data_IF_959599457895
#
_entry.id   IF_959599457895
#
_cell.length_a   1.000
_cell.length_b   1.000
_cell.length_c   1.000
_cell.angle_alpha   90.00
_cell.angle_beta   90.00
_cell.angle_gamma   90.00
#
_symmetry.space_group_name_H-M   'P 1'
#
loop_
_entity.id
_entity.type
_entity.pdbx_description
1 polymer ?
#
# COMPACT_ATOMS: atom_id res chain seq x y z
N UNK A 1 -3.85 4.38 17.94
CA UNK A 1 -2.78 5.54 17.42
C UNK A 1 -2.45 5.83 16.02
N UNK A 2 -2.17 4.77 15.50
CA UNK A 2 -1.45 4.94 14.00
C UNK A 2 -2.76 5.97 12.65
N UNK A 3 -4.19 5.16 13.19
CA UNK A 3 -5.26 5.96 12.34
C UNK A 3 -5.67 6.71 12.63
N UNK A 4 -5.32 7.38 14.17
CA UNK A 4 -5.51 8.78 14.29
C UNK A 4 -4.75 9.79 14.31
N UNK A 5 -3.31 9.44 13.69
CA UNK A 5 -2.12 9.99 13.13
C UNK A 5 -2.78 10.61 11.84
N UNK A 6 -3.10 9.56 11.14
CA UNK A 6 -3.57 9.77 9.78
C UNK A 6 -4.98 10.52 9.73
N UNK A 7 -5.77 10.10 10.14
CA UNK A 7 -7.15 10.94 10.67
C UNK A 7 -7.16 12.53 10.86
N UNK A 8 -5.67 12.85 11.54
CA UNK A 8 -5.84 14.10 11.87
C UNK A 8 -4.66 15.10 11.68
N UNK A 9 -3.55 14.31 10.90
CA UNK A 9 -2.58 15.17 9.63
C UNK A 9 -2.88 14.39 8.45
N UNK A 10 -3.99 14.28 7.80
CA UNK A 10 -4.27 13.70 6.85
C UNK A 10 -3.52 15.21 5.80
N UNK A 11 -3.99 15.85 5.72
CA UNK A 11 -3.45 17.38 4.82
C UNK A 11 -1.96 17.10 4.90
N UNK A 12 -1.24 17.04 5.98
CA UNK A 12 0.12 17.41 5.55
C UNK A 12 0.50 15.90 4.85
N UNK A 13 0.35 14.44 5.36
CA UNK A 13 0.55 13.30 4.89
C UNK A 13 0.36 13.56 3.19
N UNK A 14 -0.48 14.18 2.74
CA UNK A 14 -0.88 13.99 1.32
C UNK A 14 -0.06 15.69 0.93
N UNK A 15 -0.06 16.35 1.30
CA UNK A 15 1.37 17.55 0.88
C UNK A 15 2.45 17.48 0.86
N UNK A 16 2.85 15.81 1.26
CA UNK A 16 4.57 15.53 1.53
C UNK A 16 4.94 15.14 0.04
N UNK A 17 3.47 14.49 -1.09
CA UNK A 17 3.81 14.13 -2.39
C UNK A 17 3.66 15.06 -3.49
N UNK A 18 3.55 16.37 -2.71
CA UNK A 18 3.72 17.98 -3.68
C UNK A 18 5.24 17.85 -3.22
N UNK A 19 5.86 18.23 -2.23
CA UNK A 19 7.09 18.49 -2.29
C UNK A 19 7.66 17.14 -2.52
N UNK A 20 7.51 16.11 -2.57
CA UNK A 20 8.91 15.72 -2.98
C UNK A 20 8.46 14.52 -4.07
N UNK A 21 7.78 15.55 -5.12
CA UNK A 21 7.37 15.17 -6.30
C UNK A 21 8.12 14.50 -7.07
N UNK A 22 9.11 14.21 -7.34
CA UNK A 22 10.34 13.50 -7.92
C UNK A 22 10.77 12.25 -7.22
N UNK A 23 10.26 11.73 -5.55
CA UNK A 23 10.70 10.38 -5.62
C UNK A 23 9.18 9.78 -5.43
N UNK A 24 7.99 10.86 -4.99
CA UNK A 24 6.64 10.07 -5.86
C UNK A 24 6.91 9.77 -7.03
N UNK A 25 6.96 10.41 -7.94
CA UNK A 25 6.56 10.06 -9.22
C UNK A 25 7.43 8.56 -9.72
N UNK A 26 8.55 8.52 -9.27
CA UNK A 26 9.93 7.63 -9.24
C UNK A 26 9.06 6.13 -8.37
N UNK A 27 8.84 6.06 -7.37
CA UNK A 27 7.58 5.36 -6.34
C UNK A 27 6.65 5.16 -7.54
N UNK A 28 5.61 5.40 -7.81
CA UNK A 28 4.44 5.40 -8.45
C UNK A 28 5.10 4.81 -10.41
N UNK A 29 6.09 5.31 -11.05
CA UNK A 29 6.45 4.61 -12.23
C UNK A 29 7.21 2.98 -12.01
N UNK A 30 7.40 2.99 -10.94
CA UNK A 30 7.90 1.62 -10.51
C UNK A 30 6.71 0.46 -10.28
N UNK A 31 5.66 1.34 -9.55
CA UNK A 31 4.31 0.12 -9.46
C UNK A 31 3.81 0.12 -11.01
N UNK A 32 3.98 1.41 -11.44
CA UNK A 32 2.88 0.86 -12.52
C UNK A 32 3.76 0.46 -14.24
N UNK A 33 5.31 0.07 -13.74
CA UNK A 33 6.25 -0.62 -14.94
C UNK A 33 6.04 -2.25 -14.89
N UNK A 34 5.11 -2.64 -13.37
CA UNK A 34 4.91 -4.30 -13.36
C UNK A 34 3.42 -4.05 -12.81
N UNK A 35 2.84 -3.12 -13.03
CA UNK A 35 1.44 -3.13 -12.14
C UNK A 35 0.43 -4.27 -13.75
N UNK A 36 0.05 -5.26 -13.15
CA UNK A 36 -1.30 -6.08 -14.36
C UNK A 36 -2.58 -5.06 -14.65
N UNK A 37 -2.57 -5.19 -15.43
CA UNK A 37 -4.01 -4.48 -16.53
C UNK A 37 -4.89 -4.66 -15.19
N UNK A 38 -5.49 -3.46 -14.95
CA UNK A 38 -6.56 -2.88 -13.89
C UNK A 38 -7.71 -2.88 -14.64
N UNK A 39 -8.71 -3.53 -13.91
CA UNK A 39 -10.10 -3.64 -14.50
C UNK A 39 -10.59 -3.47 -13.23
N UNK A 40 -12.37 -3.01 -13.20
CA UNK A 40 -13.26 -3.00 -12.29
C UNK A 40 -13.62 -3.89 -10.94
N UNK A 41 -12.40 -4.76 -10.80
CA UNK A 41 -12.00 -5.95 -9.93
C UNK A 41 -10.74 -5.03 -9.17
N UNK A 42 -9.95 -4.52 -9.41
CA UNK A 42 -8.44 -4.07 -9.06
C UNK A 42 -9.00 -2.93 -7.68
N UNK A 43 -8.22 -3.66 -6.68
CA UNK A 43 -8.53 -2.68 -5.31
C UNK A 43 -7.39 -2.17 -4.72
N UNK A 44 -7.31 -0.95 -4.14
CA UNK A 44 -6.11 -0.66 -3.36
C UNK A 44 -6.85 -0.66 -1.89
N UNK A 45 -5.74 -1.36 -1.12
CA UNK A 45 -5.97 -1.41 0.65
C UNK A 45 -4.90 -0.64 1.37
N UNK A 46 -5.47 0.28 2.18
CA UNK A 46 -5.32 1.25 3.04
C UNK A 46 -4.48 2.33 1.55
N UNK A 47 -5.87 2.63 0.64
CA UNK A 47 -5.49 3.80 -0.21
C UNK A 47 -5.56 5.16 0.18
N UNK A 48 -5.28 5.38 1.55
CA UNK A 48 -5.18 6.62 1.57
C UNK A 48 -5.96 7.96 1.29
N UNK A 49 -5.29 8.64 0.64
CA UNK A 49 -5.57 9.87 -0.03
C UNK A 49 -5.83 9.47 -1.63
N UNK A 50 -5.50 7.95 -2.42
CA UNK A 50 -5.90 7.94 -3.35
C UNK A 50 -4.87 8.68 -4.40
N UNK A 51 -3.29 8.81 -4.28
CA UNK A 51 -2.41 9.68 -5.13
C UNK A 51 -1.60 8.48 -5.54
N UNK A 52 -1.75 6.85 -5.13
CA UNK A 52 -1.56 5.66 -6.23
C UNK A 52 -2.46 5.07 -7.26
N UNK A 53 -3.71 5.08 -6.28
CA UNK A 53 -5.07 4.60 -6.86
C UNK A 53 -5.57 5.18 -8.56
N UNK A 54 -5.44 6.40 -7.86
CA UNK A 54 -5.58 7.59 -9.45
C UNK A 54 -5.33 7.42 -10.46
N UNK A 55 -3.92 7.48 -10.70
CA UNK A 55 -3.27 7.72 -11.67
C UNK A 55 -2.48 6.08 -12.29
N UNK A 56 -3.00 5.27 -11.21
CA UNK A 56 -3.06 4.13 -11.51
C UNK A 56 -4.08 3.20 -12.59
N UNK A 57 -5.25 4.33 -12.20
CA UNK A 57 -6.51 4.17 -12.98
C UNK A 57 -7.45 2.92 -12.19
N UNK A 58 -6.88 2.77 -10.52
CA UNK A 58 -7.65 1.82 -9.52
C UNK A 58 -8.90 2.79 -9.24
N UNK A 59 -10.35 2.25 -9.06
CA UNK A 59 -11.64 3.21 -8.62
C UNK A 59 -11.79 2.78 -7.32
N UNK A 60 -11.63 1.33 -6.45
CA UNK A 60 -11.97 0.62 -5.31
C UNK A 60 -11.13 1.55 -4.45
N UNK A 61 -11.14 1.47 -3.45
CA UNK A 61 -10.19 1.95 -2.17
C UNK A 61 -10.74 1.14 -0.57
N UNK A 62 -9.88 0.84 -0.11
CA UNK A 62 -9.85 0.40 1.88
C UNK A 62 -9.27 1.11 2.24
N UNK A 63 -9.86 2.28 3.18
CA UNK A 63 -9.21 3.47 4.14
C UNK A 63 -9.80 3.52 5.54
N UNK A 64 -9.39 3.29 6.44
CA UNK A 64 -9.97 3.17 7.79
C UNK A 64 -9.97 4.68 8.14
N UNK A 65 -8.93 5.74 8.17
CA UNK A 65 -8.89 7.39 8.14
C UNK A 65 -10.09 7.91 6.85
N UNK A 66 -11.30 8.60 7.52
CA UNK A 66 -11.94 9.23 7.10
C UNK A 66 -11.65 10.35 6.03
N UNK A 67 -10.81 11.43 6.78
CA UNK A 67 -10.28 12.34 5.76
C UNK A 67 -9.18 11.52 4.73
N UNK A 68 -8.45 11.10 4.93
CA UNK A 68 -8.00 10.48 4.03
C UNK A 68 -8.99 9.97 2.67
N UNK A 69 -9.75 8.99 3.25
CA UNK A 69 -10.90 8.52 2.11
C UNK A 69 -11.65 9.46 1.51
N UNK A 70 -12.01 10.99 2.50
CA UNK A 70 -12.45 11.81 1.82
C UNK A 70 -11.60 12.71 0.14
N UNK A 71 -10.72 12.37 0.88
CA UNK A 71 -9.30 12.96 -0.01
C UNK A 71 -9.38 11.79 -1.68
N UNK A 72 -9.35 10.26 -1.58
CA UNK A 72 -9.32 9.66 -2.29
C UNK A 72 -10.60 9.97 -3.66
N UNK A 73 -12.00 9.97 -2.25
CA UNK A 73 -13.02 10.18 -3.41
C UNK A 73 -13.30 11.47 -4.08
N UNK A 74 -12.39 12.35 -3.54
CA UNK A 74 -12.68 13.21 -4.60
C UNK A 74 -11.51 13.53 -5.69
N UNK A 75 -10.82 12.45 -5.35
CA UNK A 75 -9.79 11.73 -6.41
C UNK A 75 -10.63 10.98 -7.46
N UNK A 76 -11.87 10.57 -7.47
CA UNK A 76 -12.59 9.94 -7.99
C UNK A 76 -12.55 8.16 -7.87
N UNK A 77 -11.66 8.00 -6.64
CA UNK A 77 -12.11 6.57 -5.90
C UNK A 77 -13.44 6.50 -5.35
N UNK A 78 -13.79 5.38 -5.49
CA UNK A 78 -14.89 4.68 -4.09
C UNK A 78 -14.33 4.11 -3.09
N UNK A 79 -14.11 4.68 -2.29
CA UNK A 79 -13.56 4.49 -0.54
C UNK A 79 -14.77 3.35 0.24
N UNK A 80 -14.31 1.96 0.57
CA UNK A 80 -14.78 1.26 1.63
C UNK A 80 -14.15 1.75 2.85
N UNK A 81 -15.04 2.19 3.71
CA UNK A 81 -13.97 1.89 5.39
C UNK A 81 -14.09 0.63 5.86
N UNK A 82 -12.52 0.66 6.13
CA UNK A 82 -12.49 -0.96 6.35
C UNK A 82 -10.48 -1.14 6.54
N UNK A 83 -10.38 -2.18 7.37
CA UNK A 83 -9.26 -2.39 7.35
C UNK A 83 -8.17 -3.45 6.82
N UNK A 84 -7.14 -3.29 6.45
CA UNK A 84 -6.22 -4.61 5.71
C UNK A 84 -6.45 -5.94 6.66
N UNK A 85 -6.34 -6.08 8.10
CA UNK A 85 -6.74 -7.46 8.82
C UNK A 85 -8.14 -8.03 9.05
N UNK A 86 -8.72 -6.74 8.71
CA UNK A 86 -10.21 -7.71 7.94
C UNK A 86 -11.24 -6.93 6.97
N UNK A 87 -10.71 -7.14 6.24
CA UNK A 87 -11.31 -6.80 4.46
C UNK A 87 -12.85 -7.01 4.64
N UNK A 88 -13.87 -5.62 4.23
CA UNK A 88 -15.13 -5.91 3.80
C UNK A 88 -15.22 -6.45 2.18
N UNK A 89 -14.81 -7.28 1.72
CA UNK A 89 -15.24 -7.56 0.94
C UNK A 89 -15.09 -8.94 0.52
N UNK A 90 -15.70 -9.71 -0.26
CA UNK A 90 -15.66 -11.46 -0.65
C UNK A 90 -14.71 -11.68 -1.19
N UNK A 91 -14.67 -13.59 -0.77
CA UNK A 91 -13.66 -13.95 -0.84
C UNK A 91 -13.61 -13.94 -2.63
N UNK A 92 -12.22 -14.05 -3.09
CA UNK A 92 -12.09 -14.42 -4.89
C UNK A 92 -12.80 -13.32 -5.89
N UNK A 93 -13.27 -12.25 -4.75
CA UNK A 93 -13.81 -10.96 -5.74
C UNK A 93 -12.76 -9.73 -6.72
N UNK A 94 -11.23 -10.12 -6.05
CA UNK A 94 -10.27 -9.11 -6.69
C UNK A 94 -9.52 -9.52 -7.84
N UNK A 95 -9.50 -8.91 -8.90
CA UNK A 95 -8.22 -9.58 -9.62
C UNK A 95 -6.93 -9.18 -9.81
N UNK A 96 -6.87 -8.01 -8.70
CA UNK A 96 -5.93 -7.05 -8.33
C UNK A 96 -6.10 -6.44 -6.76
N UNK A 97 -5.03 -6.68 -6.30
CA UNK A 97 -5.06 -6.06 -5.14
C UNK A 97 -3.36 -5.32 -5.08
N UNK A 98 -3.55 -3.72 -4.46
CA UNK A 98 -2.70 -3.04 -4.50
C UNK A 98 -2.65 -2.96 -3.26
N UNK A 99 -1.09 -2.64 -2.38
CA UNK A 99 -0.70 -2.22 -0.92
C UNK A 99 0.80 -1.47 -1.15
N UNK A 100 0.49 -0.11 -0.90
CA UNK A 100 1.65 0.64 -0.81
C UNK A 100 1.90 1.70 -0.12
N UNK A 101 2.85 1.24 0.40
CA UNK A 101 2.99 1.64 1.91
C UNK A 101 2.71 1.72 3.06
N UNK A 102 2.07 1.16 3.44
CA UNK A 102 0.58 0.15 4.31
C UNK A 102 1.19 -0.87 5.11
N UNK A 103 2.35 -1.82 4.70
CA UNK A 103 2.89 -3.13 5.52
C UNK A 103 3.24 -2.19 6.66
N UNK A 104 4.12 -1.37 6.96
CA UNK A 104 4.77 -0.89 7.63
C UNK A 104 3.69 -0.36 9.29
N UNK A 105 2.22 0.39 8.49
CA UNK A 105 1.89 0.68 9.43
C UNK A 105 0.93 -0.51 10.22
N UNK A 106 0.62 -1.70 9.80
CA UNK A 106 -0.29 -2.81 10.27
C UNK A 106 0.13 -3.44 11.56
N UNK A 107 -0.86 -3.64 12.13
CA UNK A 107 -0.45 -4.32 13.64
C UNK A 107 -0.25 -5.69 13.60
N UNK A 108 -1.06 -6.68 12.26
CA UNK A 108 -1.07 -7.86 11.98
C UNK A 108 -0.72 -8.06 10.63
N UNK A 109 0.55 -7.67 10.51
CA UNK A 109 1.10 -8.23 8.47
C UNK A 109 0.66 -9.77 8.23
N UNK A 110 0.19 -10.50 9.52
CA UNK A 110 0.09 -11.87 8.38
C UNK A 110 -1.48 -11.94 8.50
N UNK A 111 -2.22 -11.52 9.23
CA UNK A 111 -3.80 -11.56 9.20
C UNK A 111 -4.10 -10.58 7.98
N UNK A 112 -3.58 -9.47 7.65
CA UNK A 112 -3.75 -8.67 6.69
C UNK A 112 -3.54 -8.98 5.07
N UNK A 113 -2.51 -9.66 5.30
CA UNK A 113 -1.89 -10.45 3.37
C UNK A 113 -2.55 -11.76 3.68
N UNK A 114 -3.17 -12.62 4.97
CA UNK A 114 -4.16 -13.64 4.34
C UNK A 114 -5.31 -13.21 4.04
N UNK A 115 -5.99 -12.13 4.69
CA UNK A 115 -7.31 -11.03 3.69
C UNK A 115 -6.92 -10.70 2.42
N UNK A 116 -5.88 -10.41 2.21
CA UNK A 116 -4.95 -10.09 0.53
C UNK A 116 -5.76 -11.34 0.11
N UNK A 117 -5.05 -12.35 0.46
CA UNK A 117 -5.16 -13.55 -0.01
C UNK A 117 -6.42 -14.33 -0.54
N UNK A 118 -7.36 -14.01 0.18
CA UNK A 118 -9.00 -14.44 0.62
C UNK A 118 -9.24 -13.37 -0.53
N UNK A 119 -9.07 -12.33 -0.51
CA UNK A 119 -10.17 -11.34 -1.48
C UNK A 119 -9.63 -11.56 -2.95
N UNK A 120 -8.49 -11.99 -3.25
CA UNK A 120 -7.95 -12.24 -4.57
C UNK A 120 -8.66 -13.26 -5.26
N UNK A 121 -8.53 -13.05 -5.79
CA UNK A 121 -9.13 -14.53 -6.95
C UNK A 121 -7.75 -15.62 -7.60
N UNK A 122 -8.11 -16.76 -7.33
CA UNK A 122 -6.85 -17.88 -8.50
C UNK A 122 -6.22 -17.14 -9.72
N UNK A 123 -5.41 -17.34 -10.08
CA UNK A 123 -4.61 -16.74 -10.83
C UNK A 123 -4.26 -15.04 -10.75
N UNK A 124 -4.97 -14.19 -9.88
CA UNK A 124 -4.87 -12.51 -9.72
C UNK A 124 -3.85 -12.67 -8.56
N UNK A 125 -3.31 -11.13 -8.76
CA UNK A 125 -2.42 -10.71 -8.72
C UNK A 125 -2.55 -9.36 -6.81
N UNK A 126 -1.26 -9.69 -6.20
CA UNK A 126 -1.14 -8.86 -5.54
C UNK A 126 0.25 -7.86 -5.67
N UNK A 127 -0.05 -6.57 -5.69
CA UNK A 127 1.32 -5.64 -6.11
C UNK A 127 1.39 -5.01 -4.46
N UNK A 128 2.86 -4.86 -4.11
CA UNK A 128 2.94 -4.64 -2.66
C UNK A 128 4.37 -3.69 -2.93
N UNK A 129 4.46 -2.30 -2.67
CA UNK A 129 5.46 -1.20 -2.76
C UNK A 129 5.66 -1.20 -0.99
N UNK A 130 6.85 -1.25 -0.71
CA UNK A 130 6.98 -1.04 0.91
C UNK A 130 8.48 -0.10 0.76
N UNK A 131 8.58 0.54 1.91
CA UNK A 131 9.77 1.16 2.41
C UNK A 131 10.81 0.11 2.53
N UNK A 132 11.80 -0.36 3.01
CA UNK A 132 13.24 -1.16 2.95
C UNK A 132 13.40 -0.15 3.87
N UNK A 133 13.83 -1.55 4.61
CA UNK A 133 14.20 -1.10 6.27
C UNK A 133 15.72 -0.11 6.08
N UNK A 134 16.33 -1.14 5.52
CA UNK A 134 17.93 -0.31 5.16
C UNK A 134 18.27 0.57 4.57
N UNK A 135 17.19 0.82 3.79
CA UNK A 135 17.04 1.65 2.49
C UNK A 135 17.47 3.14 3.17
N UNK A 136 17.87 4.04 2.04
CA UNK A 136 18.17 5.69 2.50
C UNK A 136 16.98 6.41 3.08
N UNK A 137 16.24 5.94 2.23
CA UNK A 137 15.05 6.72 2.34
C UNK A 137 14.17 6.91 4.01
N UNK A 138 14.32 5.30 4.50
CA UNK A 138 14.00 5.14 6.09
C UNK A 138 14.60 6.11 7.10
N UNK A 139 16.31 6.15 6.36
CA UNK A 139 17.57 7.00 7.15
C UNK A 139 16.97 8.42 6.92
N UNK A 140 16.62 8.89 5.72
CA UNK A 140 16.64 10.46 5.47
C UNK A 140 14.85 10.34 6.34
N UNK A 141 13.64 10.00 6.06
CA UNK A 141 12.81 10.21 6.59
C UNK A 141 12.41 9.91 8.01
N UNK A 142 13.56 9.52 8.75
CA UNK A 142 13.51 9.38 10.29
C UNK A 142 13.95 10.90 10.52
N UNK A 143 14.76 11.24 9.80
CA UNK A 143 15.45 12.77 10.12
C UNK A 143 14.72 14.41 9.66
N UNK A 144 13.75 13.79 8.52
CA UNK A 144 12.35 14.48 8.35
C UNK A 144 11.34 14.64 9.52
N UNK A 145 10.65 15.91 10.03
CA UNK A 145 10.19 15.99 11.12
C UNK A 145 8.21 15.64 10.33
N UNK A 146 7.98 15.77 9.33
CA UNK A 146 7.02 15.78 9.28
C UNK A 146 6.42 14.55 8.23
N UNK A 147 7.46 13.47 7.87
CA UNK A 147 7.25 12.19 7.55
C UNK A 147 7.65 11.05 8.81
N UNK A 148 8.65 11.76 10.00
CA UNK A 148 8.85 11.51 11.02
C UNK A 148 7.63 11.01 11.89
N UNK A 149 6.61 12.00 11.72
CA UNK A 149 5.62 11.75 12.77
C UNK A 149 4.85 10.53 12.13
N UNK A 150 4.59 10.11 11.09
CA UNK A 150 4.01 9.20 10.87
C UNK A 150 5.07 7.93 11.05
N UNK A 151 5.98 7.83 10.42
CA UNK A 151 6.90 6.96 10.61
C UNK A 151 7.65 6.61 11.84
N UNK A 152 7.28 7.37 13.00
CA UNK A 152 7.72 6.71 14.43
C UNK A 152 6.94 5.81 14.82
N UNK A 153 5.91 5.38 14.04
CA UNK A 153 4.98 4.64 14.53
C UNK A 153 5.03 2.83 13.85
N UNK A 154 5.95 2.96 12.89
CA UNK A 154 6.06 2.18 11.60
C UNK A 154 6.98 0.94 12.36
N UNK A 155 6.68 -0.30 11.28
CA UNK A 155 7.78 -1.15 11.74
C UNK A 155 7.94 -1.14 9.80
N UNK A 156 9.03 -1.61 9.59
CA UNK A 156 10.13 -1.53 8.26
C UNK A 156 10.39 -2.61 8.73
N UNK A 157 10.07 -3.52 7.36
CA UNK A 157 10.87 -4.65 6.53
C UNK A 157 12.14 -4.66 6.13
N UNK A 158 12.11 -5.64 5.30
CA UNK A 158 13.63 -6.15 4.66
C UNK A 158 12.86 -7.04 3.46
N UNK A 159 13.24 -7.09 2.03
CA UNK A 159 12.79 -7.40 0.95
C UNK A 159 12.70 -9.05 1.40
N UNK A 160 13.28 -9.61 2.30
CA UNK A 160 13.45 -11.12 2.66
C UNK A 160 12.69 -11.51 3.50
N UNK A 161 12.14 -10.38 4.49
CA UNK A 161 10.99 -10.64 5.51
C UNK A 161 9.70 -10.46 4.71
N UNK A 162 9.69 -9.62 3.79
CA UNK A 162 8.33 -9.66 3.31
C UNK A 162 8.22 -10.65 1.97
N UNK A 163 9.05 -11.15 1.28
CA UNK A 163 9.29 -12.75 0.85
C UNK A 163 8.35 -13.65 1.29
N UNK A 164 9.02 -13.79 2.97
CA UNK A 164 8.53 -14.55 3.36
C UNK A 164 7.25 -14.46 3.49
N UNK A 165 6.65 -13.23 4.40
CA UNK A 165 5.33 -12.88 4.47
C UNK A 165 4.14 -13.29 3.76
N UNK A 166 4.25 -12.89 2.07
CA UNK A 166 3.99 -13.23 1.01
C UNK A 166 3.92 -14.39 1.12
N UNK A 167 4.99 -15.66 1.22
CA UNK A 167 4.46 -16.87 0.93
C UNK A 167 3.87 -17.74 1.66
N UNK A 168 3.92 -17.19 3.58
CA UNK A 168 3.41 -17.48 4.40
C UNK A 168 1.81 -17.32 3.95
N UNK A 169 1.06 -16.16 3.86
CA UNK A 169 0.19 -16.06 3.10
C UNK A 169 -0.62 -16.57 2.19
N UNK A 170 0.22 -17.68 1.50
CA UNK A 170 0.24 -18.72 0.13
C UNK A 170 0.49 -17.96 -0.78
N UNK A 171 0.43 -16.90 -1.09
CA UNK A 171 1.08 -15.72 -2.88
C UNK A 171 2.54 -16.32 -3.04
N UNK A 172 2.35 -17.07 -4.22
CA UNK A 172 3.47 -17.37 -5.18
C UNK A 172 4.65 -15.53 -5.63
N UNK A 173 5.52 -15.20 -4.76
CA UNK A 173 6.38 -13.98 -5.42
C UNK A 173 6.91 -14.34 -7.21
N UNK A 174 6.30 -13.63 -8.35
CA UNK A 174 6.78 -13.44 -9.55
C UNK A 174 8.13 -12.97 -9.95
N UNK A 175 8.28 -11.49 -9.53
CA UNK A 175 8.92 -10.35 -9.11
C UNK A 175 9.26 -9.66 -8.04
N UNK A 176 10.27 -9.32 -7.91
CA UNK A 176 10.84 -8.11 -7.20
C UNK A 176 11.42 -7.82 -6.70
N UNK A 177 12.09 -6.36 -6.67
CA UNK A 177 13.59 -5.44 -6.20
C UNK A 177 12.82 -4.70 -5.40
N UNK A 178 14.41 -3.85 -4.89
CA UNK A 178 14.04 -2.97 -3.62
C UNK A 178 15.61 -1.81 -4.33
N UNK A 179 14.85 -0.77 -4.89
CA UNK A 179 16.08 0.26 -5.73
C UNK A 179 15.76 1.47 -4.47
N UNK A 180 16.75 2.22 -4.05
CA UNK A 180 16.68 3.30 -3.54
C UNK A 180 16.03 3.18 -2.16
N UNK A 181 15.65 2.19 -1.74
CA UNK A 181 14.93 1.82 -0.49
C UNK A 181 13.24 1.76 -0.41
N UNK A 182 12.80 1.95 -1.68
CA UNK A 182 11.75 0.99 -2.06
C UNK A 182 11.82 -0.06 -2.58
N UNK A 183 10.93 -0.58 -1.89
CA UNK A 183 10.42 -2.24 -2.75
C UNK A 183 9.16 -2.45 -3.60
N UNK A 184 9.26 -2.62 -4.65
CA UNK A 184 7.80 -3.52 -5.46
C UNK A 184 8.01 -4.92 -5.81
N UNK A 185 7.05 -5.34 -5.04
CA UNK A 185 6.75 -7.02 -5.29
C UNK A 185 5.79 -7.23 -6.32
N UNK A 186 5.61 -7.90 -7.23
CA UNK A 186 4.15 -8.52 -7.45
C UNK A 186 4.41 -10.23 -6.84
N UNK A 187 2.78 -10.60 -6.98
CA UNK A 187 3.25 -11.92 -6.17
C UNK A 187 1.66 -12.67 -6.69
N UNK A 188 1.59 -13.59 -7.32
CA UNK A 188 0.07 -14.50 -7.30
C UNK A 188 -0.82 -15.20 -6.74
N UNK A 189 -1.83 -15.44 -6.42
CA UNK A 189 -2.05 -16.83 -5.56
C UNK A 189 -2.52 -17.90 -6.37
N UNK A 190 -2.07 -18.78 -6.47
CA UNK A 190 -2.22 -20.12 -7.54
C UNK A 190 -3.64 -20.68 -6.89
#
# INVERSE_FOLDING_TARGET
>A
MTEEIFERYAGEYDAWYDVHRSVYHAELARIQSVLPPVDARSVEVGVGSGRFAGPLGIRLGIEPSRALGGMAYRRGIDVIRGRAESLPLRDNSCSLALLVTVLCFLDDPHGALAELYRIVVPGGALVIGFLERDGPVVRTYLREGEKGRFLSHARFFSSDEVRGLLRQAGFSVLSGDSRQGFGVFVAKKD
#
